data_IF_188173469452
#
_entry.id   IF_188173469452
#
_cell.length_a   1.000
_cell.length_b   1.000
_cell.length_c   1.000
_cell.angle_alpha   90.00
_cell.angle_beta   90.00
_cell.angle_gamma   90.00
#
_symmetry.space_group_name_H-M   'P 1'
#
loop_
_entity.id
_entity.type
_entity.pdbx_description
1 polymer ?
#
# COMPACT_ATOMS: atom_id res chain seq x y z
N UNK A 1 15.73 -7.61 16.42
CA UNK A 1 14.81 -7.09 15.21
C UNK A 1 14.31 -5.83 15.13
N UNK A 2 15.12 -4.84 14.42
CA UNK A 2 14.62 -4.09 14.16
C UNK A 2 13.17 -3.54 13.82
N UNK A 3 12.57 -2.89 14.73
CA UNK A 3 11.29 -2.90 14.84
C UNK A 3 11.31 -1.26 13.52
N UNK A 4 10.86 -2.09 12.41
CA UNK A 4 10.71 -1.07 11.52
C UNK A 4 9.74 -0.02 11.39
N UNK A 5 9.42 1.31 11.19
CA UNK A 5 7.95 1.77 11.49
C UNK A 5 6.86 1.61 10.71
N UNK A 6 5.97 2.23 10.53
CA UNK A 6 4.68 1.18 10.41
C UNK A 6 4.12 1.72 8.86
N UNK A 7 5.11 2.68 8.17
CA UNK A 7 4.81 2.70 6.71
C UNK A 7 5.77 1.97 6.14
N UNK A 8 6.94 1.60 6.64
CA UNK A 8 8.36 1.00 5.81
C UNK A 8 7.66 -0.73 5.89
N UNK A 9 6.85 -1.10 7.23
CA UNK A 9 6.47 -2.10 6.92
C UNK A 9 4.88 -2.36 6.25
N UNK A 10 4.47 -1.63 6.20
CA UNK A 10 3.25 -1.60 4.95
C UNK A 10 3.81 -1.84 2.87
N UNK A 11 4.61 -0.81 3.16
CA UNK A 11 5.45 -0.77 1.93
C UNK A 11 6.01 -2.10 1.61
N UNK A 12 6.93 -2.33 2.22
CA UNK A 12 7.64 -4.04 2.64
C UNK A 12 6.09 -5.37 2.30
N UNK A 13 5.12 -5.39 3.14
CA UNK A 13 4.10 -6.26 2.88
C UNK A 13 3.54 -6.15 1.17
N UNK A 14 3.39 -4.88 0.58
CA UNK A 14 3.03 -4.75 -0.61
C UNK A 14 3.74 -5.36 -1.46
N UNK A 15 5.50 -4.73 -1.45
CA UNK A 15 6.39 -5.81 -2.22
C UNK A 15 6.74 -7.06 -2.03
N UNK A 16 6.42 -7.63 -1.02
CA UNK A 16 6.08 -9.12 -0.94
C UNK A 16 5.16 -10.02 -1.74
N UNK A 17 3.39 -8.57 -1.49
CA UNK A 17 2.38 -9.42 -2.21
C UNK A 17 2.93 -9.11 -4.14
N UNK A 18 3.48 -8.46 -4.66
CA UNK A 18 4.01 -8.28 -5.68
C UNK A 18 5.12 -9.61 -6.22
N UNK A 19 6.02 -9.54 -5.53
CA UNK A 19 6.23 -11.02 -5.33
C UNK A 19 5.63 -12.49 -5.48
N UNK A 20 4.48 -12.38 -4.61
CA UNK A 20 3.97 -13.24 -5.38
C UNK A 20 2.98 -13.22 -6.23
N UNK A 21 2.12 -12.40 -6.87
CA UNK A 21 2.04 -12.55 -7.88
C UNK A 21 2.86 -12.24 -9.19
N UNK A 22 4.34 -12.13 -9.05
CA UNK A 22 5.04 -11.97 -10.28
C UNK A 22 5.49 -11.04 -11.09
N UNK A 23 4.79 -9.96 -10.16
CA UNK A 23 5.32 -8.66 -10.48
C UNK A 23 6.28 -8.10 -9.88
N UNK A 24 7.57 -7.77 -10.51
CA UNK A 24 8.79 -7.63 -10.46
C UNK A 24 9.21 -5.59 -10.91
N UNK A 25 8.05 -5.09 -11.48
CA UNK A 25 8.37 -4.06 -12.05
C UNK A 25 9.14 -3.14 -11.02
N UNK A 26 7.78 -2.60 -10.14
CA UNK A 26 7.75 -1.77 -8.83
C UNK A 26 8.74 -1.79 -7.75
N UNK A 27 9.00 -3.74 -7.80
CA UNK A 27 10.38 -4.24 -6.63
C UNK A 27 11.21 -2.81 -6.41
N UNK A 28 12.13 -2.72 -7.07
CA UNK A 28 12.97 -2.27 -7.13
C UNK A 28 12.98 -1.23 -6.79
N UNK A 29 12.00 -0.32 -7.38
CA UNK A 29 12.15 0.85 -6.86
C UNK A 29 11.49 1.42 -5.68
N UNK A 30 10.71 0.36 -4.85
CA UNK A 30 10.12 0.50 -3.59
C UNK A 30 11.74 0.06 -2.26
N UNK A 31 12.25 -0.98 -2.96
CA UNK A 31 13.57 -1.02 -2.23
C UNK A 31 14.30 0.18 -2.41
N UNK A 32 14.61 0.46 -3.68
CA UNK A 32 15.77 1.77 -3.14
C UNK A 32 14.89 3.19 -2.65
N UNK A 33 13.70 3.36 -2.72
CA UNK A 33 13.11 4.45 -2.09
C UNK A 33 13.17 4.23 -0.48
N UNK A 34 13.14 2.70 -0.31
CA UNK A 34 13.13 2.71 1.18
C UNK A 34 14.72 2.89 2.08
N UNK A 35 15.83 2.65 1.02
CA UNK A 35 16.92 2.77 1.32
C UNK A 35 17.48 4.03 1.46
N UNK A 36 17.35 5.19 0.35
CA UNK A 36 17.19 6.42 0.06
C UNK A 36 16.24 7.53 0.75
N UNK A 37 15.02 7.26 0.52
CA UNK A 37 14.28 8.84 0.62
C UNK A 37 13.22 8.22 1.46
N UNK A 38 12.81 7.14 2.03
CA UNK A 38 11.82 6.29 2.88
C UNK A 38 10.93 5.90 2.11
N UNK A 39 9.88 5.22 3.13
CA UNK A 39 8.88 4.00 2.47
C UNK A 39 7.90 5.08 1.42
N UNK A 40 7.76 4.47 0.19
CA UNK A 40 6.59 5.22 -1.07
C UNK A 40 5.36 4.59 -0.41
N UNK A 41 4.58 5.23 0.20
CA UNK A 41 2.97 4.78 0.86
C UNK A 41 2.29 5.06 -0.23
N UNK A 42 2.51 6.13 -1.23
CA UNK A 42 1.93 6.62 -2.53
C UNK A 42 1.87 5.63 -3.13
N UNK A 43 3.18 4.90 -3.47
CA UNK A 43 3.47 3.93 -4.89
C UNK A 43 2.77 2.56 -4.63
N UNK A 44 3.16 2.50 -3.08
CA UNK A 44 2.57 1.35 -2.52
C UNK A 44 0.89 0.92 -2.88
N UNK A 45 0.24 2.26 -2.19
CA UNK A 45 -1.22 2.04 -2.49
C UNK A 45 -2.06 2.25 -3.97
N UNK A 46 -1.20 2.80 -5.21
CA UNK A 46 -1.43 2.87 -6.06
C UNK A 46 -1.20 1.24 -6.82
N UNK A 47 -0.11 0.67 -6.47
CA UNK A 47 0.20 -0.58 -6.73
C UNK A 47 -1.15 -1.59 -6.57
N UNK A 48 -1.68 -1.42 -5.18
CA UNK A 48 -2.34 -2.24 -4.22
C UNK A 48 -3.76 -2.05 -5.60
N UNK A 49 -3.82 -1.15 -6.14
CA UNK A 49 -4.95 -0.61 -6.80
C UNK A 49 -5.29 -0.80 -8.17
N UNK A 50 -3.52 -1.12 -8.73
CA UNK A 50 -3.71 -1.28 -10.33
C UNK A 50 -4.18 -2.83 -10.21
N UNK A 51 -2.83 -3.83 -9.45
CA UNK A 51 -3.10 -5.16 -9.22
C UNK A 51 -4.66 -5.69 -8.74
N UNK A 52 -5.14 -4.72 -8.70
CA UNK A 52 -6.69 -5.21 -7.91
C UNK A 52 -6.68 -6.29 -6.82
N UNK A 53 -5.49 -5.77 -5.87
CA UNK A 53 -5.52 -6.73 -4.37
C UNK A 53 -5.90 -5.89 -3.30
N UNK A 54 -6.53 -4.55 -3.30
CA UNK A 54 -7.01 -3.81 -2.01
C UNK A 54 -7.98 -4.64 -1.52
N UNK A 55 -8.06 -4.52 -0.34
CA UNK A 55 -8.76 -5.34 0.50
C UNK A 55 -9.28 -4.72 1.82
N UNK A 56 -10.29 -4.75 2.80
CA UNK A 56 -10.33 -4.27 4.06
C UNK A 56 -9.16 -4.24 4.93
N UNK A 57 -7.92 -5.41 5.13
CA UNK A 57 -6.85 -5.18 5.79
C UNK A 57 -6.18 -4.28 5.78
N UNK A 58 -5.73 -3.58 4.20
CA UNK A 58 -5.10 -2.82 3.60
C UNK A 58 -5.59 -1.45 4.37
N UNK A 59 -6.77 -1.19 4.45
CA UNK A 59 -7.33 -0.22 4.44
C UNK A 59 -7.18 0.04 5.87
N UNK A 60 -7.57 -0.92 6.48
CA UNK A 60 -7.45 -0.53 8.03
C UNK A 60 -6.21 -0.37 8.61
N UNK A 61 -5.18 -1.38 8.20
CA UNK A 61 -3.82 -0.98 8.19
C UNK A 61 -3.29 0.56 8.17
N UNK A 62 -3.56 1.09 6.96
CA UNK A 62 -3.65 2.44 6.22
C UNK A 62 -4.13 3.24 7.50
N UNK A 63 -5.80 3.43 8.12
CA UNK A 63 -6.18 3.74 8.79
C UNK A 63 -5.14 4.27 10.20
N UNK A 64 -5.06 3.06 10.68
CA UNK A 64 -3.96 2.89 11.96
C UNK A 64 -2.73 3.60 12.11
N UNK A 65 -1.98 3.47 10.93
CA UNK A 65 -1.26 4.30 11.22
C UNK A 65 -0.97 5.42 10.44
N UNK A 66 -2.11 5.89 9.26
CA UNK A 66 -2.69 7.44 9.37
C UNK A 66 -2.75 8.24 10.74
N UNK A 67 -3.63 7.27 11.44
CA UNK A 67 -4.02 8.09 12.89
C UNK A 67 -2.64 8.84 13.27
N UNK A 68 -1.57 7.85 13.75
CA UNK A 68 -0.55 8.05 14.31
C UNK A 68 0.33 9.24 13.70
N UNK A 69 0.24 9.48 12.21
CA UNK A 69 1.17 10.36 11.40
C UNK A 69 0.29 11.74 10.96
N UNK A 70 -0.88 11.65 11.90
CA UNK A 70 -2.05 12.93 11.79
C UNK A 70 -2.27 13.22 10.52
N UNK A 71 -2.83 12.17 9.98
CA UNK A 71 -3.61 12.36 9.00
C UNK A 71 -2.96 12.66 7.59
N UNK A 72 -1.45 12.06 7.70
CA UNK A 72 -0.29 12.36 6.50
C UNK A 72 -0.38 11.56 5.71
N UNK A 73 -1.57 10.46 5.45
CA UNK A 73 -1.56 9.73 4.50
C UNK A 73 -3.31 9.75 4.04
N UNK A 74 -4.07 10.52 4.57
CA UNK A 74 -5.61 10.78 3.95
C UNK A 74 -5.95 10.59 2.65
N UNK A 75 -4.74 11.75 1.59
CA UNK A 75 -5.15 11.30 0.22
C UNK A 75 -4.77 9.89 -0.34
N UNK A 76 -3.98 8.94 -0.08
CA UNK A 76 -3.74 7.76 -0.21
C UNK A 76 -4.80 6.36 0.29
N UNK A 77 -5.18 6.72 1.87
CA UNK A 77 -6.33 6.24 2.00
C UNK A 77 -7.84 6.30 1.78
N UNK A 78 -7.96 7.84 0.54
CA UNK A 78 -9.11 7.88 0.07
C UNK A 78 -9.15 7.24 -1.54
N UNK A 79 -7.76 6.77 -1.92
CA UNK A 79 -8.10 6.40 -3.31
C UNK A 79 -7.65 4.73 -2.85
N UNK A 80 -7.46 4.21 -1.94
CA UNK A 80 -7.14 2.90 -1.53
C UNK A 80 -8.67 2.27 -1.11
N UNK A 81 -9.50 3.29 -0.71
CA UNK A 81 -11.13 2.79 -0.26
C UNK A 81 -11.92 3.11 -1.78
N UNK A 82 -11.36 3.94 -2.44
CA UNK A 82 -11.93 4.23 -4.00
C UNK A 82 -11.76 3.11 -4.88
N UNK A 83 -10.48 2.12 -5.33
CA UNK A 83 -10.06 1.57 -5.58
C UNK A 83 -10.72 0.10 -4.84
N UNK A 84 -11.06 -0.08 -3.49
CA UNK A 84 -12.14 -1.28 -3.10
C UNK A 84 -13.72 -1.17 -3.34
N UNK A 85 -13.90 -0.08 -3.55
CA UNK A 85 -15.59 -0.09 -4.05
C UNK A 85 -14.98 -0.70 -5.40
N UNK A 86 -14.07 0.30 -6.29
CA UNK A 86 -14.44 -0.23 -7.73
C UNK A 86 -14.44 -1.50 -7.92
N UNK A 87 -13.33 -2.13 -7.14
CA UNK A 87 -13.20 -3.70 -7.23
C UNK A 87 -14.65 -4.85 -6.85
N UNK A 88 -15.12 -4.23 -5.86
CA UNK A 88 -16.67 -4.53 -5.38
C UNK A 88 -17.32 -4.34 -6.22
N UNK A 89 -17.84 -3.30 -6.69
CA UNK A 89 -18.44 -2.70 -7.86
C UNK A 89 -18.35 -3.98 -8.94
N UNK A 90 -17.33 -3.91 -9.65
CA UNK A 90 -17.20 -4.39 -10.85
C UNK A 90 -17.09 -6.31 -10.55
N UNK A 91 -17.25 -6.79 -9.31
CA UNK A 91 -17.32 -7.81 -8.85
C UNK A 91 -19.08 -8.55 -8.73
N UNK A 92 -19.89 -7.60 -8.62
CA UNK A 92 -21.30 -7.95 -8.43
C UNK A 92 -22.27 -7.90 -9.61
N UNK A 93 -21.41 -7.44 -10.97
CA UNK A 93 -22.21 -7.25 -12.11
C UNK A 93 -21.49 -8.61 -13.23
#
# INVERSE_FOLDING_TARGET
MESRDTPTKFVLDVVALLEALGDREYIPVFLEMLEYDGPDVEGAVAALVEHKQVNQDWIERLVAFNDEYAGAFDFELEELRAGFAAQNANTAA
#
